data_IF_396094175695
#
_entry.id   IF_396094175695
#
_cell.length_a   1.000
_cell.length_b   1.000
_cell.length_c   1.000
_cell.angle_alpha   90.00
_cell.angle_beta   90.00
_cell.angle_gamma   90.00
#
_symmetry.space_group_name_H-M   'P 1'
#
loop_
_entity.id
_entity.type
_entity.pdbx_description
1 polymer ?
#
# COMPACT_ATOMS: atom_id res chain seq x y z
N UNK A 1 3.08 1.26 22.14
CA UNK A 1 4.14 1.19 21.54
C UNK A 1 5.32 0.42 22.53
N UNK A 2 5.28 -0.90 21.58
CA UNK A 2 6.21 -1.88 22.47
C UNK A 2 8.13 -1.22 22.38
N UNK A 3 9.04 -1.19 23.12
CA UNK A 3 9.90 -1.04 23.49
C UNK A 3 10.57 -1.70 22.42
N UNK A 4 12.01 -0.98 21.99
CA UNK A 4 12.58 -1.97 20.44
C UNK A 4 13.39 -3.41 20.93
N UNK A 5 13.34 -3.30 21.97
CA UNK A 5 13.65 -4.79 22.64
C UNK A 5 12.54 -5.86 22.94
N UNK A 6 11.58 -5.45 23.15
CA UNK A 6 10.57 -6.29 23.12
C UNK A 6 10.56 -6.66 21.54
N UNK A 7 10.01 -5.77 20.73
CA UNK A 7 10.12 -6.31 19.34
C UNK A 7 11.29 -6.83 18.39
N UNK A 8 12.42 -6.48 18.89
CA UNK A 8 13.72 -7.69 18.32
C UNK A 8 13.48 -9.07 18.98
N UNK A 9 12.24 -8.95 20.41
CA UNK A 9 12.22 -10.50 20.72
C UNK A 9 11.12 -11.14 20.13
N UNK A 10 9.94 -10.42 19.78
CA UNK A 10 8.85 -10.52 19.12
C UNK A 10 9.68 -10.94 17.41
N UNK A 11 10.07 -10.32 16.83
CA UNK A 11 10.88 -10.74 15.62
C UNK A 11 11.34 -11.95 15.66
N UNK A 12 11.90 -12.14 16.55
CA UNK A 12 12.67 -13.25 16.89
C UNK A 12 12.51 -14.71 17.16
N UNK A 13 11.21 -14.66 16.94
CA UNK A 13 10.52 -15.92 17.59
C UNK A 13 9.22 -16.12 16.36
N UNK A 14 9.41 -15.22 15.13
CA UNK A 14 8.77 -15.35 13.40
C UNK A 14 9.10 -16.23 13.24
N UNK A 15 8.11 -17.10 12.52
CA UNK A 15 8.23 -17.99 11.57
C UNK A 15 8.42 -17.47 10.23
N UNK A 16 9.21 -16.71 9.71
CA UNK A 16 9.12 -15.78 8.70
C UNK A 16 10.30 -16.25 7.93
N UNK A 17 10.20 -16.15 6.54
CA UNK A 17 10.87 -16.61 5.46
C UNK A 17 10.85 -15.55 4.37
N UNK A 18 10.68 -14.19 4.63
CA UNK A 18 10.72 -12.82 3.46
C UNK A 18 12.39 -12.50 2.89
N UNK A 19 13.29 -13.24 3.58
CA UNK A 19 14.81 -13.10 3.14
C UNK A 19 14.90 -13.80 1.27
N UNK A 20 15.49 -12.87 0.60
CA UNK A 20 15.22 -13.38 -0.65
C UNK A 20 13.54 -13.34 -1.42
N UNK A 21 12.95 -13.31 -0.62
CA UNK A 21 11.38 -13.74 -1.87
C UNK A 21 10.83 -11.99 -1.93
N UNK A 22 10.23 -11.72 -2.83
CA UNK A 22 9.99 -10.38 -3.30
C UNK A 22 8.59 -10.18 -2.28
N UNK A 23 7.99 -8.46 -2.22
CA UNK A 23 6.65 -8.50 -1.45
C UNK A 23 6.40 -7.87 -2.54
N UNK A 24 5.21 -8.50 -3.01
CA UNK A 24 4.68 -8.25 -4.35
C UNK A 24 2.89 -8.00 -3.99
N UNK A 25 2.32 -9.06 -2.98
CA UNK A 25 0.92 -8.74 -2.84
C UNK A 25 1.13 -9.31 -1.22
N UNK A 26 -0.03 -8.54 -0.60
CA UNK A 26 0.02 -8.99 1.39
C UNK A 26 -0.78 -10.12 1.70
N UNK A 27 -1.39 -10.63 0.50
CA UNK A 27 -2.12 -11.64 0.54
C UNK A 27 -1.12 -12.68 0.29
N UNK A 28 -0.03 -12.77 -0.05
CA UNK A 28 0.36 -13.71 -0.41
C UNK A 28 1.85 -14.11 0.43
N UNK A 29 1.96 -13.22 1.51
CA UNK A 29 2.41 -13.38 2.79
C UNK A 29 1.77 -13.57 3.76
N UNK A 30 2.85 -14.37 4.93
CA UNK A 30 2.25 -15.31 5.52
C UNK A 30 1.99 -14.25 6.92
N UNK A 31 0.88 -14.67 7.77
CA UNK A 31 0.73 -13.64 8.87
C UNK A 31 2.13 -13.58 9.83
N UNK A 32 2.94 -14.24 10.00
CA UNK A 32 4.65 -13.63 10.64
C UNK A 32 5.26 -12.50 9.66
N UNK A 33 5.43 -13.23 8.53
CA UNK A 33 5.97 -12.01 7.31
C UNK A 33 5.41 -11.21 7.74
N UNK A 34 3.84 -10.64 7.53
CA UNK A 34 3.13 -9.13 7.38
C UNK A 34 3.72 -9.28 9.06
N UNK A 35 3.31 -9.63 9.89
CA UNK A 35 4.33 -9.33 11.41
C UNK A 35 5.50 -8.69 11.62
N UNK A 36 6.27 -9.46 10.88
CA UNK A 36 7.74 -9.27 11.16
C UNK A 36 8.09 -7.77 10.18
N UNK A 37 7.28 -7.44 9.28
CA UNK A 37 7.02 -5.76 8.55
C UNK A 37 7.14 -4.84 9.48
N UNK A 38 5.56 -5.12 10.28
CA UNK A 38 5.23 -4.36 11.30
C UNK A 38 6.06 -3.77 12.25
N UNK A 39 6.62 -4.97 13.03
CA UNK A 39 7.16 -4.99 13.77
C UNK A 39 8.79 -4.88 13.57
N UNK A 40 9.67 -4.55 12.37
CA UNK A 40 10.55 -3.82 11.66
C UNK A 40 10.12 -2.49 11.82
N UNK A 41 9.19 -1.74 11.45
CA UNK A 41 8.71 -0.66 10.89
C UNK A 41 8.76 0.25 11.83
N UNK A 42 8.16 -0.40 13.02
CA UNK A 42 8.18 0.08 14.68
C UNK A 42 9.35 0.17 15.09
N UNK A 43 10.02 -0.76 15.05
CA UNK A 43 11.77 -0.68 15.47
C UNK A 43 12.04 0.42 14.70
N UNK A 44 12.57 0.68 13.69
CA UNK A 44 12.85 1.97 12.78
C UNK A 44 12.26 2.86 13.37
N UNK A 45 10.85 3.34 13.21
CA UNK A 45 10.18 4.34 13.92
C UNK A 45 10.62 5.00 15.04
N UNK A 46 11.02 3.86 16.02
CA UNK A 46 11.15 4.16 17.60
C UNK A 46 12.63 4.40 17.44
N UNK A 47 13.83 3.86 17.18
CA UNK A 47 15.27 4.21 16.52
C UNK A 47 15.29 5.52 16.44
N UNK A 48 14.41 6.04 14.76
CA UNK A 48 15.13 7.57 14.58
C UNK A 48 14.25 8.73 15.52
N UNK A 49 13.25 8.13 15.96
CA UNK A 49 12.80 9.29 17.19
C UNK A 49 13.18 9.35 18.53
N UNK A 50 14.56 7.91 18.93
CA UNK A 50 15.18 8.12 20.02
C UNK A 50 16.47 9.22 19.28
N UNK A 51 16.68 9.64 18.22
CA UNK A 51 17.79 10.35 17.68
C UNK A 51 19.01 9.03 16.71
N UNK A 52 18.11 7.59 17.32
CA UNK A 52 19.36 6.87 16.79
C UNK A 52 19.60 6.83 14.82
N UNK A 53 20.22 6.25 14.22
CA UNK A 53 20.69 6.14 12.99
C UNK A 53 20.49 4.92 12.74
N UNK A 54 19.81 4.62 11.66
CA UNK A 54 19.20 3.10 11.29
C UNK A 54 19.74 3.18 10.24
N UNK A 55 20.99 3.47 9.80
CA UNK A 55 21.77 2.94 8.48
C UNK A 55 22.42 1.53 8.86
N UNK A 56 21.94 0.78 7.90
CA UNK A 56 22.47 -0.92 7.75
C UNK A 56 23.31 -0.87 6.33
N UNK A 57 23.30 0.12 4.96
CA UNK A 57 23.92 -0.20 4.22
C UNK A 57 24.99 1.21 4.30
N UNK A 58 26.33 1.11 4.66
CA UNK A 58 27.21 2.19 4.14
C UNK A 58 27.57 2.36 2.84
N UNK A 59 26.78 2.16 1.73
CA UNK A 59 26.84 2.42 0.04
C UNK A 59 25.71 1.79 -0.30
N UNK A 60 25.29 1.95 -1.36
CA UNK A 60 24.39 1.36 -2.39
C UNK A 60 23.85 2.13 -3.09
N UNK A 61 22.77 1.31 -3.85
CA UNK A 61 21.95 2.02 -4.59
C UNK A 61 20.33 1.27 -4.83
N UNK A 62 19.48 2.27 -4.37
CA UNK A 62 18.07 1.67 -4.97
C UNK A 62 17.26 2.55 -5.94
N UNK A 63 16.80 1.45 -6.58
CA UNK A 63 16.06 2.60 -8.15
C UNK A 63 14.52 1.79 -7.72
N UNK A 64 13.94 3.60 -8.18
CA UNK A 64 12.78 3.36 -8.20
C UNK A 64 12.05 3.58 -9.77
N UNK A 65 11.13 2.72 -10.36
CA UNK A 65 10.05 3.07 -11.14
C UNK A 65 9.02 3.24 -11.04
N UNK A 66 8.34 4.62 -11.73
CA UNK A 66 7.17 5.11 -11.29
C UNK A 66 6.56 5.41 -13.10
N UNK A 67 5.73 3.96 -13.56
CA UNK A 67 4.91 4.54 -14.38
C UNK A 67 3.44 5.49 -14.22
N UNK A 68 3.29 5.66 -12.97
CA UNK A 68 2.23 6.62 -13.20
C UNK A 68 2.77 7.76 -11.65
N UNK A 69 1.87 8.83 -11.98
CA UNK A 69 2.05 9.79 -10.67
C UNK A 69 1.95 10.30 -9.50
N UNK A 70 2.64 10.02 -8.89
CA UNK A 70 2.73 10.28 -7.00
C UNK A 70 3.84 10.95 -6.37
N UNK A 71 3.41 11.58 -5.86
CA UNK A 71 4.23 12.62 -4.77
C UNK A 71 4.67 11.51 -3.53
N UNK A 72 3.84 11.25 -3.16
CA UNK A 72 3.89 10.59 -1.38
C UNK A 72 4.45 9.17 -1.33
N UNK A 73 4.56 8.42 -2.36
CA UNK A 73 5.32 7.66 -2.77
C UNK A 73 6.64 7.63 -3.00
N UNK A 74 6.79 8.36 -3.64
CA UNK A 74 8.44 8.76 -4.32
C UNK A 74 9.10 8.91 -2.84
N UNK A 75 8.20 10.06 -2.46
CA UNK A 75 9.11 10.66 -1.16
C UNK A 75 9.44 9.50 -0.21
N UNK A 76 8.15 8.74 -0.14
CA UNK A 76 8.58 8.00 1.23
C UNK A 76 9.61 6.31 0.77
N UNK A 77 9.61 6.47 -1.01
CA UNK A 77 10.42 5.36 -1.07
C UNK A 77 12.42 6.49 -0.72
N UNK A 78 12.00 7.67 -1.18
CA UNK A 78 13.49 8.21 -1.11
C UNK A 78 13.71 8.12 0.36
N UNK A 79 12.60 8.75 1.22
CA UNK A 79 13.16 8.50 2.58
C UNK A 79 13.43 6.83 3.37
N UNK A 80 12.66 6.07 2.76
CA UNK A 80 13.35 4.67 3.12
C UNK A 80 14.47 4.09 3.08
N UNK A 81 14.77 4.33 1.46
CA UNK A 81 16.28 4.20 1.15
C UNK A 81 17.39 5.15 2.08
N UNK A 82 17.08 6.40 2.15
CA UNK A 82 18.16 7.00 3.23
C UNK A 82 18.19 6.65 4.56
N UNK A 83 16.90 6.07 5.39
CA UNK A 83 16.81 5.33 6.54
C UNK A 83 17.65 4.02 6.09
N UNK A 84 17.67 3.33 5.84
CA UNK A 84 18.56 2.75 5.54
C UNK A 84 20.30 2.66 5.07
N UNK A 85 20.46 4.01 4.45
CA UNK A 85 22.09 4.31 4.40
C UNK A 85 22.17 3.60 1.99
N UNK A 86 20.69 3.57 1.49
CA UNK A 86 21.00 3.93 0.23
C UNK A 86 20.78 5.26 -0.22
N UNK A 87 21.73 5.11 -1.40
CA UNK A 87 20.98 6.26 -2.61
C UNK A 87 20.26 6.06 -3.16
N UNK A 88 19.43 6.73 -3.93
CA UNK A 88 18.19 6.62 -4.51
C UNK A 88 18.66 6.96 -6.03
N UNK A 89 18.26 6.21 -6.89
CA UNK A 89 18.10 6.88 -8.32
C UNK A 89 16.93 6.04 -9.31
N UNK A 90 15.69 7.62 -9.59
CA UNK A 90 14.82 7.00 -10.61
C UNK A 90 14.96 6.42 -11.92
N UNK A 91 14.17 5.58 -12.58
CA UNK A 91 14.59 5.26 -13.69
C UNK A 91 13.54 5.54 -14.25
N UNK A 92 14.26 6.96 -15.31
CA UNK A 92 12.92 7.06 -16.30
C UNK A 92 13.11 6.46 -17.80
N UNK A 93 12.12 5.82 -17.75
CA UNK A 93 12.16 4.23 -19.06
C UNK A 93 11.77 5.21 -20.07
N UNK A 94 11.54 6.68 -21.12
CA UNK A 94 11.66 7.62 -21.92
C UNK A 94 13.05 8.30 -22.08
N UNK A 95 13.76 7.70 -21.26
CA UNK A 95 15.44 8.16 -21.03
C UNK A 95 16.55 7.13 -21.35
N UNK A 96 15.73 5.76 -21.29
CA UNK A 96 16.28 4.66 -21.37
C UNK A 96 16.52 3.69 -22.22
N UNK A 97 17.07 2.73 -22.21
CA UNK A 97 17.28 1.44 -23.92
C UNK A 97 15.87 1.33 -23.82
N UNK A 98 15.14 1.01 -22.74
CA UNK A 98 13.67 0.27 -22.81
C UNK A 98 13.04 1.06 -23.84
N UNK A 99 13.19 3.03 -24.18
CA UNK A 99 12.30 3.02 -25.20
C UNK A 99 12.54 2.58 -26.52
N UNK A 100 13.72 2.34 -26.70
CA UNK A 100 14.58 1.33 -28.06
C UNK A 100 14.05 0.00 -27.91
N UNK A 101 13.35 -0.59 -27.25
CA UNK A 101 13.11 -2.44 -27.57
C UNK A 101 13.64 -3.06 -26.31
N UNK A 102 14.60 -2.48 -25.49
CA UNK A 102 15.19 -3.52 -24.45
C UNK A 102 14.23 -4.17 -23.54
N UNK A 103 14.58 -5.61 -23.08
CA UNK A 103 13.43 -6.29 -22.66
C UNK A 103 13.21 -6.01 -21.40
N UNK A 104 12.39 -6.47 -20.90
CA UNK A 104 12.16 -6.70 -19.10
C UNK A 104 13.33 -6.89 -18.55
N UNK A 105 13.68 -8.46 -19.19
CA UNK A 105 14.47 -9.49 -19.20
C UNK A 105 16.31 -8.38 -18.74
N UNK A 106 16.35 -8.14 -19.94
CA UNK A 106 17.40 -7.49 -19.51
C UNK A 106 17.72 -5.55 -18.81
N UNK A 107 16.88 -5.05 -19.15
CA UNK A 107 16.71 -3.91 -17.69
C UNK A 107 17.05 -4.52 -16.98
N UNK A 108 16.16 -5.71 -15.98
CA UNK A 108 16.53 -5.91 -14.71
C UNK A 108 17.64 -6.90 -13.97
N UNK A 109 18.40 -7.20 -15.53
CA UNK A 109 19.96 -7.35 -14.86
C UNK A 109 20.64 -6.45 -15.29
N UNK A 110 20.36 -5.34 -15.96
CA UNK A 110 21.18 -4.38 -16.11
C UNK A 110 21.06 -3.38 -15.29
N UNK A 111 20.30 -3.20 -14.10
CA UNK A 111 19.87 -2.55 -13.03
C UNK A 111 20.30 -2.55 -11.76
N UNK A 112 20.02 -4.29 -12.02
CA UNK A 112 20.04 -5.35 -10.60
C UNK A 112 21.15 -5.19 -9.78
N UNK A 113 22.72 -5.16 -10.87
CA UNK A 113 24.02 -5.52 -10.69
C UNK A 113 24.67 -4.11 -9.93
N UNK A 114 23.85 -3.36 -9.89
CA UNK A 114 24.08 -1.61 -9.63
C UNK A 114 23.17 -1.35 -8.02
N UNK A 115 21.76 -2.30 -7.95
CA UNK A 115 21.26 -2.07 -6.75
C UNK A 115 21.01 -2.74 -5.52
N UNK A 116 21.05 -2.40 -4.57
CA UNK A 116 20.18 -3.17 -3.54
C UNK A 116 19.02 -3.36 -3.24
N UNK A 117 18.35 -2.59 -3.57
CA UNK A 117 16.66 -2.60 -3.87
C UNK A 117 16.13 -1.99 -4.90
N UNK A 118 14.80 -2.32 -5.45
CA UNK A 118 13.96 -2.15 -6.76
C UNK A 118 12.56 -1.97 -5.72
N UNK A 119 11.95 -0.62 -6.31
CA UNK A 119 10.83 -0.09 -5.98
C UNK A 119 10.22 0.08 -6.98
N UNK A 120 9.12 -0.74 -7.44
CA UNK A 120 8.18 0.08 -8.75
C UNK A 120 6.50 -0.17 -8.54
N UNK A 121 6.10 1.13 -9.03
CA UNK A 121 4.76 1.52 -8.87
C UNK A 121 4.49 1.49 -10.19
N UNK A 122 3.64 0.64 -10.80
CA UNK A 122 2.50 0.47 -12.19
C UNK A 122 1.15 -0.16 -12.03
N UNK A 123 0.22 1.36 -11.81
CA UNK A 123 -1.12 1.14 -11.62
C UNK A 123 -1.92 1.25 -12.70
N UNK A 124 -1.23 1.84 -13.95
CA UNK A 124 -2.01 2.27 -14.87
C UNK A 124 -2.81 1.53 -15.63
N UNK A 125 -2.39 0.16 -15.94
CA UNK A 125 -2.86 -0.58 -16.97
C UNK A 125 -3.52 -1.95 -15.84
N UNK A 126 -4.75 -2.40 -16.00
CA UNK A 126 -4.79 -3.47 -15.22
C UNK A 126 -4.49 -4.70 -16.10
N UNK A 127 -3.68 -5.83 -15.21
CA UNK A 127 -3.77 -7.04 -15.88
C UNK A 127 -2.04 -6.82 -15.87
N UNK A 128 -1.43 -5.42 -16.08
CA UNK A 128 -0.34 -5.49 -16.42
C UNK A 128 0.92 -5.53 -15.32
N UNK A 129 0.38 -4.27 -14.22
CA UNK A 129 1.54 -3.91 -13.06
C UNK A 129 2.18 -4.75 -12.69
N UNK A 130 1.48 -6.05 -11.98
CA UNK A 130 1.89 -7.14 -11.08
C UNK A 130 2.54 -8.45 -11.90
N UNK A 131 1.65 -8.02 -13.20
CA UNK A 131 2.55 -9.17 -13.89
C UNK A 131 3.99 -8.48 -14.16
N UNK A 132 4.31 -7.30 -14.44
CA UNK A 132 5.70 -6.65 -15.02
C UNK A 132 6.37 -6.93 -13.98
N UNK A 133 6.23 -6.85 -12.39
CA UNK A 133 6.30 -6.60 -11.42
C UNK A 133 7.52 -8.64 -10.84
N UNK A 134 6.20 -9.52 -11.61
CA UNK A 134 6.67 -10.66 -11.02
C UNK A 134 7.72 -11.12 -12.82
N UNK A 135 7.47 -10.81 -13.76
CA UNK A 135 8.83 -10.93 -14.45
C UNK A 135 9.94 -10.10 -14.60
N UNK A 136 10.04 -9.19 -14.17
CA UNK A 136 11.17 -8.45 -12.85
C UNK A 136 11.75 -9.83 -12.01
N UNK A 137 10.73 -9.36 -10.81
CA UNK A 137 11.51 -11.05 -10.21
C UNK A 137 11.83 -12.46 -10.72
N UNK A 138 11.33 -12.45 -11.15
CA UNK A 138 11.73 -13.83 -12.35
C UNK A 138 13.19 -13.69 -13.30
N UNK A 139 13.42 -12.17 -13.70
CA UNK A 139 14.65 -12.43 -14.36
C UNK A 139 16.06 -11.78 -13.21
N UNK A 140 15.35 -11.16 -12.16
CA UNK A 140 16.38 -10.81 -10.57
C UNK A 140 16.87 -12.54 -10.12
N UNK A 141 15.95 -13.62 -9.66
CA UNK A 141 16.18 -14.96 -9.82
C UNK A 141 17.03 -15.68 -10.59
N UNK A 142 16.82 -15.53 -12.14
CA UNK A 142 17.74 -16.50 -12.90
C UNK A 142 18.76 -15.92 -13.09
N UNK A 143 19.25 -13.67 -12.98
CA UNK A 143 20.22 -13.70 -12.74
C UNK A 143 21.04 -13.84 -11.55
N UNK A 144 20.51 -13.93 -10.55
CA UNK A 144 21.44 -14.13 -9.35
C UNK A 144 21.95 -15.85 -9.07
N UNK A 145 21.00 -17.30 -10.03
CA UNK A 145 21.24 -17.92 -10.17
C UNK A 145 22.49 -18.73 -10.91
N UNK A 146 22.24 -17.40 -11.82
CA UNK A 146 23.25 -17.49 -12.82
C UNK A 146 24.68 -16.66 -12.67
N UNK A 147 24.71 -16.53 -11.36
CA UNK A 147 25.89 -15.52 -11.22
C UNK A 147 26.09 -14.52 -11.61
N UNK A 148 25.30 -14.14 -12.49
CA UNK A 148 25.35 -12.33 -12.94
C UNK A 148 25.41 -11.43 -11.67
N UNK A 149 24.29 -11.67 -10.92
CA UNK A 149 24.33 -11.07 -10.11
C UNK A 149 24.92 -11.57 -8.80
N UNK A 150 25.97 -10.74 -7.50
CA UNK A 150 26.60 -11.13 -6.87
C UNK A 150 25.87 -11.04 -5.73
N UNK A 151 24.71 -10.16 -5.61
CA UNK A 151 23.48 -10.59 -4.43
C UNK A 151 22.18 -10.17 -5.23
N UNK A 152 20.92 -10.76 -4.88
CA UNK A 152 19.54 -10.08 -5.46
C UNK A 152 18.90 -9.09 -4.82
N UNK A 153 18.65 -8.24 -5.36
CA UNK A 153 18.40 -6.50 -5.17
C UNK A 153 16.93 -6.99 -4.73
N UNK A 154 16.43 -6.20 -3.56
CA UNK A 154 14.83 -6.24 -2.86
C UNK A 154 14.42 -6.10 -3.59
N UNK A 155 12.90 -6.66 -4.15
CA UNK A 155 11.81 -6.04 -4.98
C UNK A 155 11.60 -5.91 -4.45
N UNK A 156 10.26 -4.83 -4.34
CA UNK A 156 9.21 -4.20 -3.44
C UNK A 156 8.08 -3.49 -4.38
N UNK A 157 6.78 -4.22 -4.31
CA UNK A 157 5.81 -3.65 -4.86
C UNK A 157 5.00 -2.14 -4.57
N UNK A 158 5.65 -0.87 -4.95
CA UNK A 158 5.21 0.54 -4.65
C UNK A 158 3.90 0.61 -4.28
N UNK A 159 2.92 0.03 -5.47
CA UNK A 159 1.78 0.13 -5.94
C UNK A 159 1.75 -0.40 -7.43
N UNK A 160 0.35 -1.42 -7.15
CA UNK A 160 0.46 -1.96 -8.74
C UNK A 160 -1.21 -2.10 -9.00
N UNK A 161 -1.52 -2.59 -10.02
CA UNK A 161 -2.80 -2.81 -10.75
C UNK A 161 -4.14 -3.25 -9.97
N UNK A 162 -3.11 -4.39 -8.82
CA UNK A 162 -4.40 -5.34 -8.08
C UNK A 162 -4.21 -4.71 -6.51
N UNK A 163 -2.76 -4.49 -5.88
CA UNK A 163 -2.57 -4.08 -4.77
C UNK A 163 -1.71 -2.75 -3.79
N UNK A 164 -1.87 -2.40 -3.17
CA UNK A 164 -1.25 -1.12 -2.72
C UNK A 164 -0.68 -1.76 -1.48
N UNK A 165 0.77 -2.58 -1.52
CA UNK A 165 0.98 -3.49 -0.30
C UNK A 165 1.33 -2.14 0.96
N UNK A 166 2.58 -1.12 0.19
CA UNK A 166 3.08 0.27 1.28
C UNK A 166 1.86 0.75 1.64
N UNK A 167 0.45 0.65 1.32
CA UNK A 167 -0.11 1.73 1.95
C UNK A 167 -1.23 1.12 2.40
N UNK A 168 -1.93 -0.11 2.65
CA UNK A 168 -2.10 -1.26 3.29
C UNK A 168 -1.60 -1.64 4.49
N UNK A 169 -0.18 -1.92 4.34
CA UNK A 169 0.45 -2.14 5.47
C UNK A 169 0.45 -0.83 6.57
N UNK A 170 0.64 0.36 5.99
CA UNK A 170 0.87 1.55 6.76
C UNK A 170 -0.31 1.42 7.52
N UNK A 171 -1.47 1.30 6.85
CA UNK A 171 -3.17 1.89 7.44
C UNK A 171 -3.01 0.94 8.12
N UNK A 172 -2.49 -0.87 7.99
CA UNK A 172 -2.71 -1.89 9.38
C UNK A 172 -1.61 -1.08 10.49
N UNK A 173 -0.35 -0.27 9.83
CA UNK A 173 0.02 -0.21 11.22
C UNK A 173 0.02 0.89 11.97
N UNK A 174 -1.12 2.09 11.32
CA UNK A 174 -1.85 2.93 12.35
C UNK A 174 -2.69 2.25 12.76
N UNK A 175 -3.59 1.38 11.93
CA UNK A 175 -4.61 0.72 13.45
C UNK A 175 -3.83 0.08 14.27
N UNK A 176 -2.63 -0.99 14.18
CA UNK A 176 -2.46 -1.09 15.66
C UNK A 176 -1.55 -0.35 16.62
N UNK A 177 -1.20 1.16 15.91
CA UNK A 177 -1.18 1.82 16.96
C UNK A 177 -2.09 2.60 17.93
N UNK A 178 -3.11 2.55 17.04
CA UNK A 178 -4.70 3.14 17.12
C UNK A 178 -5.14 2.39 18.58
N UNK A 179 -5.13 1.27 18.24
CA UNK A 179 -6.31 0.17 18.90
C UNK A 179 -4.71 -0.10 19.45
N UNK A 180 -3.96 -0.16 20.26
CA UNK A 180 -2.83 -0.71 20.90
C UNK A 180 -1.75 -2.08 20.16
N UNK A 181 -2.64 -3.14 19.82
CA UNK A 181 -2.10 -4.60 19.52
C UNK A 181 -3.09 -4.67 18.33
N UNK A 182 -2.07 -5.69 17.84
CA UNK A 182 -3.35 -6.20 16.15
C UNK A 182 -3.97 -7.09 16.80
N UNK A 183 -4.11 -8.12 17.75
CA UNK A 183 -5.13 -8.70 18.33
C UNK A 183 -6.35 -8.13 18.63
N UNK A 184 -6.45 -6.79 18.69
CA UNK A 184 -7.61 -6.02 19.87
C UNK A 184 -7.79 -5.84 18.38
N UNK A 185 -7.48 -6.09 16.90
CA UNK A 185 -8.13 -5.25 15.76
C UNK A 185 -9.33 -6.54 15.50
N UNK A 186 -9.44 -7.68 16.54
CA UNK A 186 -10.04 -9.28 16.03
C UNK A 186 -11.38 -8.53 16.66
N UNK A 187 -12.62 -8.79 15.15
CA UNK A 187 -13.74 -8.51 15.64
C UNK A 187 -14.57 -6.77 15.48
N UNK A 188 -12.97 -6.21 15.12
CA UNK A 188 -13.42 -4.82 14.49
C UNK A 188 -14.10 -4.71 13.51
N UNK A 189 -14.94 -3.83 13.12
CA UNK A 189 -16.02 -3.34 11.89
C UNK A 189 -15.11 -2.36 11.21
N UNK A 190 -14.73 -2.23 9.99
CA UNK A 190 -14.02 -1.93 8.61
C UNK A 190 -14.98 -1.50 7.93
N UNK A 191 -15.75 -0.39 7.46
CA UNK A 191 -16.29 -0.21 6.46
C UNK A 191 -15.29 0.58 4.79
N UNK A 192 -14.93 -0.50 4.56
CA UNK A 192 -14.36 -0.01 2.71
C UNK A 192 -15.35 0.27 1.70
N UNK A 193 -15.44 1.60 1.98
CA UNK A 193 -16.61 2.07 1.00
C UNK A 193 -16.13 2.88 -0.13
N UNK A 194 -17.25 2.65 -1.74
CA UNK A 194 -16.77 3.51 -2.48
C UNK A 194 -17.18 4.86 -1.78
N UNK A 195 -16.87 6.11 -2.80
CA UNK A 195 -17.46 7.16 -2.48
C UNK A 195 -17.30 8.54 -3.65
N UNK A 196 -17.76 9.11 -3.93
CA UNK A 196 -18.36 10.38 -4.96
C UNK A 196 -16.92 11.07 -4.88
N UNK A 197 -16.45 11.11 -6.52
CA UNK A 197 -15.27 11.74 -6.74
C UNK A 197 -15.52 12.79 -8.26
N UNK A 198 -15.34 13.74 -8.45
CA UNK A 198 -15.10 14.64 -9.74
C UNK A 198 -14.30 14.22 -10.74
N UNK A 199 -13.21 13.07 -10.50
CA UNK A 199 -12.53 12.60 -11.23
C UNK A 199 -12.90 11.01 -11.62
N UNK A 200 -12.62 10.23 -12.96
CA UNK A 200 -12.38 8.86 -12.99
C UNK A 200 -10.74 8.32 -13.51
N UNK A 201 -11.53 6.94 -13.13
CA UNK A 201 -9.58 5.86 -13.61
C UNK A 201 -8.82 6.17 -12.09
N UNK A 202 -9.56 6.43 -11.46
CA UNK A 202 -8.74 6.16 -9.53
C UNK A 202 -8.74 4.53 -9.53
N UNK A 203 -7.51 4.01 -8.75
CA UNK A 203 -6.97 2.32 -9.05
C UNK A 203 -8.04 1.91 -8.13
N UNK A 204 -8.06 0.62 -8.21
CA UNK A 204 -8.95 -0.46 -7.59
C UNK A 204 -8.33 -0.98 -6.54
N UNK A 205 -6.52 -0.99 -6.49
CA UNK A 205 -5.39 -1.35 -5.63
C UNK A 205 -5.15 -1.21 -4.23
N UNK A 206 -5.96 0.07 -3.61
CA UNK A 206 -6.25 1.00 -2.33
C UNK A 206 -7.19 -0.52 -1.60
N UNK A 207 -8.80 0.06 -2.54
CA UNK A 207 -10.03 -0.63 -1.46
C UNK A 207 -9.63 -2.87 -2.19
N UNK A 208 -9.09 -2.74 -2.80
CA UNK A 208 -8.39 -4.24 -3.00
C UNK A 208 -7.06 -4.68 -1.77
N UNK A 209 -6.65 -3.88 -1.31
CA UNK A 209 -5.46 -3.88 -0.66
C UNK A 209 -5.93 -3.86 0.72
N UNK A 210 -7.05 -3.49 1.01
CA UNK A 210 -7.56 -2.91 2.54
C UNK A 210 -8.31 -4.32 2.66
N UNK A 211 -9.38 -4.83 2.10
CA UNK A 211 -10.55 -5.70 1.74
C UNK A 211 -9.63 -7.40 1.90
N UNK A 212 -8.57 -7.24 1.24
CA UNK A 212 -7.36 -8.65 0.87
C UNK A 212 -6.43 -8.78 2.59
N UNK A 213 -5.62 -7.19 2.77
CA UNK A 213 -5.39 -7.58 4.12
C UNK A 213 -5.90 -7.09 5.43
N UNK A 214 -6.76 -6.50 5.75
CA UNK A 214 -7.57 -6.37 6.98
C UNK A 214 -8.28 -7.71 7.07
N UNK A 215 -9.25 -8.39 6.31
CA UNK A 215 -9.72 -9.49 6.57
C UNK A 215 -8.82 -10.76 7.34
N UNK A 216 -7.26 -10.68 7.08
CA UNK A 216 -6.59 -11.22 7.40
C UNK A 216 -6.28 -11.27 9.00
N UNK A 217 -6.57 -10.50 9.93
CA UNK A 217 -6.53 -10.29 11.21
C UNK A 217 -8.00 -10.10 11.92
N UNK A 218 -9.02 -10.83 11.66
CA UNK A 218 -10.01 -11.30 12.01
C UNK A 218 -11.03 -10.13 12.78
N UNK A 219 -10.73 -8.90 11.09
CA UNK A 219 -11.84 -8.00 11.59
C UNK A 219 -13.16 -8.11 10.50
N UNK A 220 -14.16 -7.65 10.97
CA UNK A 220 -15.45 -7.48 10.57
C UNK A 220 -15.61 -6.44 9.08
N UNK A 221 -14.97 -7.18 7.81
CA UNK A 221 -14.89 -6.04 6.86
C UNK A 221 -16.56 -5.73 5.95
N UNK A 222 -16.80 -4.81 5.72
CA UNK A 222 -17.85 -4.53 5.18
C UNK A 222 -17.12 -3.76 3.30
N UNK A 223 -17.50 -3.88 2.52
CA UNK A 223 -17.35 -3.33 1.22
C UNK A 223 -18.54 -2.85 0.76
N UNK A 224 -18.78 -1.67 0.28
CA UNK A 224 -19.64 -0.77 0.27
C UNK A 224 -19.76 -0.02 -1.15
N UNK A 225 -20.56 -0.37 -2.21
CA UNK A 225 -20.28 0.32 -3.65
C UNK A 225 -21.74 0.28 -3.92
N UNK A 226 -21.86 1.68 -4.68
CA UNK A 226 -23.19 1.18 -5.82
C UNK A 226 -23.48 0.23 -6.94
N UNK A 227 -24.36 -0.20 -7.37
CA UNK A 227 -24.27 -0.94 -8.10
C UNK A 227 -23.56 -0.73 -9.40
N UNK A 228 -22.79 -1.50 -9.72
CA UNK A 228 -22.04 -1.89 -11.18
C UNK A 228 -20.20 -1.19 -10.93
N UNK A 229 -19.80 -1.21 -9.51
CA UNK A 229 -18.89 -0.22 -8.84
C UNK A 229 -17.60 -1.47 -8.59
N UNK A 230 -17.85 -2.86 -9.05
CA UNK A 230 -17.68 -3.56 -8.06
C UNK A 230 -15.36 -3.72 -8.70
N UNK A 231 -14.84 -4.78 -8.05
CA UNK A 231 -13.63 -4.91 -7.81
C UNK A 231 -13.20 -6.12 -8.00
N UNK A 232 -11.90 -6.28 -8.67
CA UNK A 232 -11.34 -7.25 -9.39
C UNK A 232 -12.59 -8.37 -8.60
N UNK A 233 -13.00 -9.73 -9.24
CA UNK A 233 -13.55 -10.86 -8.49
C UNK A 233 -12.73 -12.18 -7.71
N UNK A 234 -11.61 -11.82 -8.24
CA UNK A 234 -10.46 -12.98 -7.55
C UNK A 234 -10.19 -12.30 -6.59
N UNK A 235 -9.84 -11.00 -6.31
CA UNK A 235 -9.71 -10.27 -4.81
C UNK A 235 -10.90 -10.50 -3.97
N UNK A 236 -11.83 -10.07 -3.89
CA UNK A 236 -13.29 -10.38 -3.33
C UNK A 236 -13.00 -11.80 -2.89
N UNK A 237 -12.73 -12.76 -3.69
CA UNK A 237 -12.48 -14.49 -3.17
C UNK A 237 -11.90 -14.01 -2.34
N UNK A 238 -10.28 -13.86 -2.12
CA UNK A 238 -9.43 -14.01 -1.84
C UNK A 238 -9.70 -13.28 -0.22
N UNK A 239 -10.73 -12.11 -0.13
CA UNK A 239 -10.68 -11.00 1.29
C UNK A 239 -11.66 -12.26 1.83
N UNK A 240 -12.92 -12.55 0.91
CA UNK A 240 -13.86 -14.09 1.53
C UNK A 240 -13.01 -15.14 2.32
N UNK A 241 -11.94 -15.78 1.72
CA UNK A 241 -11.24 -16.80 2.20
C UNK A 241 -10.07 -16.70 3.46
N UNK A 242 -9.67 -15.14 3.55
CA UNK A 242 -9.07 -14.65 4.51
C UNK A 242 -9.56 -14.06 5.66
N UNK A 243 -10.94 -13.86 5.63
CA UNK A 243 -12.08 -13.44 6.57
C UNK A 243 -12.55 -14.78 7.33
N UNK A 244 -12.58 -15.95 6.53
CA UNK A 244 -13.13 -17.12 6.62
C UNK A 244 -11.71 -17.96 8.10
N UNK A 245 -10.70 -17.93 7.45
CA UNK A 245 -9.88 -18.23 7.93
C UNK A 245 -9.28 -17.92 9.02
N UNK A 246 -9.45 -16.17 9.05
CA UNK A 246 -8.97 -15.72 10.50
C UNK A 246 -10.01 -15.47 11.59
N UNK A 247 -11.03 -16.23 11.31
CA UNK A 247 -12.16 -16.48 11.82
C UNK A 247 -12.92 -14.49 12.00
N UNK A 248 -12.71 -13.50 10.99
CA UNK A 248 -13.52 -12.32 10.61
C UNK A 248 -14.81 -13.06 10.02
N UNK A 249 -15.09 -11.66 8.78
CA UNK A 249 -16.19 -11.81 8.00
C UNK A 249 -15.73 -10.64 7.43
N UNK A 250 -16.38 -11.04 5.90
CA UNK A 250 -16.41 -10.10 4.68
C UNK A 250 -17.83 -10.15 4.41
N UNK A 251 -18.66 -8.90 4.00
CA UNK A 251 -19.39 -9.01 3.30
C UNK A 251 -19.35 -7.62 2.52
N UNK A 252 -20.65 -7.93 1.22
CA UNK A 252 -20.55 -6.83 0.34
C UNK A 252 -22.20 -6.33 0.33
N UNK A 253 -22.22 -5.25 0.42
CA UNK A 253 -23.28 -4.07 0.43
C UNK A 253 -23.31 -2.76 -0.53
N UNK A 254 -24.86 -2.50 -0.90
CA UNK A 254 -24.94 -1.18 -1.85
C UNK A 254 -25.12 -0.41 -1.31
N UNK A 255 -25.17 -0.01 0.32
CA UNK A 255 -25.10 1.45 1.20
C UNK A 255 -24.49 1.89 2.17
N UNK A 256 -23.81 3.01 1.69
CA UNK A 256 -22.61 3.07 2.66
C UNK A 256 -23.39 3.36 4.25
N UNK A 257 -24.58 3.68 4.16
CA UNK A 257 -25.36 3.89 5.94
C UNK A 257 -25.26 2.42 6.33
N UNK A 258 -25.60 1.15 5.47
CA UNK A 258 -25.55 0.56 5.98
C UNK A 258 -24.25 -0.38 6.42
N UNK A 259 -23.14 0.07 5.53
CA UNK A 259 -21.65 -0.32 5.93
C UNK A 259 -21.18 0.69 7.03
N UNK A 260 -21.51 1.98 7.47
CA UNK A 260 -21.37 2.40 8.20
C UNK A 260 -22.12 2.37 9.84
N UNK A 261 -23.06 1.72 9.54
CA UNK A 261 -23.53 1.46 11.26
C UNK A 261 -23.15 0.72 12.24
N UNK A 262 -22.32 1.08 13.45
CA UNK A 262 -21.55 0.49 14.11
C UNK A 262 -20.06 0.28 13.91
N UNK A 263 -19.46 0.69 12.72
CA UNK A 263 -18.19 0.60 12.39
C UNK A 263 -17.42 0.78 13.10
N UNK A 264 -16.43 0.34 13.26
CA UNK A 264 -14.58 0.86 14.26
C UNK A 264 -14.41 1.68 13.47
N UNK A 265 -13.72 1.67 11.95
CA UNK A 265 -13.36 2.27 11.21
C UNK A 265 -14.20 2.53 10.23
N UNK A 266 -13.73 3.72 9.10
CA UNK A 266 -14.61 3.98 8.13
C UNK A 266 -13.43 4.05 7.21
N UNK A 267 -13.35 3.74 5.86
CA UNK A 267 -12.41 4.27 4.62
C UNK A 267 -13.16 4.70 3.51
N UNK A 268 -13.88 5.50 3.74
CA UNK A 268 -14.73 6.49 1.94
C UNK A 268 -13.06 6.96 0.73
N UNK A 269 -13.62 5.71 0.14
CA UNK A 269 -12.28 6.32 -1.23
C UNK A 269 -13.04 5.99 -2.56
N UNK A 270 -12.75 6.72 -3.71
CA UNK A 270 -13.30 6.60 -4.75
C UNK A 270 -12.36 5.59 -5.77
N UNK A 271 -12.80 5.06 -6.24
CA UNK A 271 -12.50 4.21 -7.56
C UNK A 271 -13.10 4.18 -8.76
N UNK A 272 -12.45 3.72 -9.75
CA UNK A 272 -13.24 3.41 -10.85
C UNK A 272 -13.79 1.68 -10.67
N UNK A 273 -14.73 1.65 -11.84
CA UNK A 273 -15.60 -0.07 -11.70
C UNK A 273 -13.90 -0.47 -12.68
N UNK A 274 -14.68 -2.04 -12.25
CA UNK A 274 -13.44 -3.08 -12.83
C UNK A 274 -13.66 -2.84 -14.27
N UNK A 275 -14.81 -2.92 -14.75
CA UNK A 275 -15.02 -3.05 -16.38
C UNK A 275 -14.42 -1.94 -16.77
N UNK A 276 -14.88 -0.61 -16.23
CA UNK A 276 -14.47 0.55 -16.52
C UNK A 276 -12.96 0.32 -16.98
N UNK A 277 -12.16 -0.03 -16.00
CA UNK A 277 -10.41 -0.50 -15.85
C UNK A 277 -9.79 -0.96 -16.95
N UNK A 278 -10.89 -2.25 -17.29
CA UNK A 278 -10.48 -2.63 -18.43
C UNK A 278 -10.59 -2.52 -19.48
N UNK A 279 -11.97 -1.53 -20.27
CA UNK A 279 -11.93 -1.15 -21.17
C UNK A 279 -11.13 0.28 -21.26
N UNK A 280 -10.99 0.94 -20.45
CA UNK A 280 -9.70 1.72 -20.30
C UNK A 280 -8.06 1.46 -20.47
N UNK A 281 -8.02 0.00 -20.27
CA UNK A 281 -6.93 -0.37 -20.59
C UNK A 281 -6.45 -0.74 -22.16
N UNK A 282 -7.68 -1.14 -22.96
CA UNK A 282 -7.77 -1.52 -24.18
C UNK A 282 -7.60 -0.30 -25.38
N UNK A 283 -8.20 0.58 -24.54
CA UNK A 283 -8.31 2.47 -25.14
C UNK A 283 -6.69 2.50 -24.81
N UNK A 284 -6.16 2.61 -23.61
CA UNK A 284 -4.67 2.83 -23.88
C UNK A 284 -3.94 2.18 -24.66
N UNK A 285 -3.50 1.13 -24.50
CA UNK A 285 -2.95 -0.08 -25.80
C UNK A 285 -3.24 0.69 -27.16
N UNK A 286 -4.26 0.34 -27.27
CA UNK A 286 -4.43 1.45 -28.67
C UNK A 286 -4.27 2.38 -29.29
N UNK A 287 -3.70 3.26 -28.12
CA UNK A 287 -3.72 4.62 -28.07
C UNK A 287 -5.18 6.01 -28.85
N UNK A 288 -6.41 4.74 -28.23
CA UNK A 288 -7.31 5.49 -28.79
C UNK A 288 -7.84 6.99 -27.65
N UNK A 289 -7.39 7.58 -28.08
CA UNK A 289 -7.49 9.24 -27.48
C UNK A 289 -8.88 9.71 -27.14
N UNK A 290 -9.32 9.15 -28.28
CA UNK A 290 -11.39 9.57 -28.42
C UNK A 290 -12.17 8.85 -27.63
N UNK A 291 -11.92 7.63 -27.88
CA UNK A 291 -12.28 6.59 -26.88
C UNK A 291 -12.33 6.69 -25.15
N UNK A 292 -10.97 7.28 -25.14
CA UNK A 292 -10.74 7.80 -23.56
C UNK A 292 -11.37 8.86 -22.96
N UNK A 293 -11.09 9.87 -23.79
CA UNK A 293 -12.51 10.93 -23.44
C UNK A 293 -13.78 10.60 -23.98
N UNK A 294 -14.27 9.70 -24.48
CA UNK A 294 -15.90 9.41 -24.45
C UNK A 294 -16.25 8.69 -23.47
N UNK A 295 -15.09 7.60 -23.15
CA UNK A 295 -14.90 6.93 -21.40
C UNK A 295 -15.19 7.75 -20.15
N UNK A 296 -13.79 8.79 -20.58
CA UNK A 296 -14.20 10.01 -19.18
C UNK A 296 -15.77 10.23 -19.18
N UNK A 297 -16.21 10.89 -19.83
CA UNK A 297 -17.28 12.03 -19.93
C UNK A 297 -18.18 10.65 -19.15
N UNK A 298 -18.59 9.31 -20.32
CA UNK A 298 -19.59 8.48 -19.53
C UNK A 298 -19.44 7.71 -17.56
N UNK A 299 -18.03 7.98 -17.32
CA UNK A 299 -17.86 7.43 -16.06
C UNK A 299 -18.04 8.49 -15.11
N UNK A 300 -18.03 10.44 -15.77
CA UNK A 300 -18.13 10.93 -14.78
C UNK A 300 -19.61 11.28 -14.61
N UNK A 301 -20.77 11.07 -15.87
CA UNK A 301 -21.66 11.28 -16.03
C UNK A 301 -22.40 10.03 -14.99
N UNK A 302 -21.91 9.18 -14.76
CA UNK A 302 -22.41 7.84 -13.78
C UNK A 302 -21.63 8.18 -12.74
N UNK A 303 -20.50 9.03 -12.07
CA UNK A 303 -20.48 9.49 -10.98
C UNK A 303 -21.38 10.30 -10.14
N UNK A 304 -21.34 11.15 -10.94
CA UNK A 304 -22.48 12.07 -10.76
C UNK A 304 -24.24 11.89 -10.08
N UNK A 305 -24.18 10.60 -10.24
CA UNK A 305 -25.89 10.13 -10.20
C UNK A 305 -25.59 9.06 -8.77
N UNK A 306 -24.05 9.17 -7.90
CA UNK A 306 -24.30 8.61 -6.36
C UNK A 306 -23.22 9.62 -5.96
N UNK A 307 -23.58 11.11 -5.91
CA UNK A 307 -23.20 12.15 -4.99
C UNK A 307 -23.54 11.51 -3.58
N UNK A 308 -24.55 11.17 -2.94
CA UNK A 308 -24.79 10.74 -1.92
C UNK A 308 -24.14 9.67 -1.35
N UNK A 309 -23.38 9.25 -2.02
CA UNK A 309 -21.81 8.44 -1.32
C UNK A 309 -21.25 9.62 -1.30
N UNK A 310 -20.94 9.99 0.01
CA UNK A 310 -20.70 11.23 0.38
C UNK A 310 -20.24 11.12 2.05
N UNK A 311 -18.94 10.92 2.77
CA UNK A 311 -18.39 10.76 4.01
C UNK A 311 -19.02 12.02 4.63
N UNK A 312 -20.39 12.28 5.60
CA UNK A 312 -20.81 13.40 6.00
C UNK A 312 -20.52 13.10 7.69
N UNK A 313 -21.17 14.26 8.41
CA UNK A 313 -21.23 14.23 9.82
C UNK A 313 -22.04 13.63 10.14
N UNK A 314 -23.11 13.07 9.67
CA UNK A 314 -24.34 12.50 9.62
C UNK A 314 -23.83 11.22 9.77
N UNK A 315 -23.30 10.88 8.49
CA UNK A 315 -23.07 9.60 8.02
C UNK A 315 -21.95 8.84 9.33
N UNK A 316 -21.00 9.72 9.90
CA UNK A 316 -20.05 9.46 11.18
C UNK A 316 -21.07 9.39 11.95
N UNK A 317 -21.75 9.94 12.70
CA UNK A 317 -23.66 9.52 13.75
C UNK A 317 -23.77 7.97 13.42
N UNK A 318 -23.50 7.62 12.54
CA UNK A 318 -24.07 6.40 12.10
C UNK A 318 -23.12 4.92 12.52
N UNK A 319 -22.03 5.49 12.91
CA UNK A 319 -20.72 4.53 13.46
C UNK A 319 -21.10 4.29 14.81
N UNK A 320 -19.70 3.50 15.32
CA UNK A 320 -19.71 3.14 16.58
C UNK A 320 -19.65 4.54 17.77
N UNK A 321 -20.47 4.58 18.52
CA UNK A 321 -20.89 5.86 19.05
C UNK A 321 -20.43 7.11 18.40
N UNK A 322 -20.50 7.29 17.58
CA UNK A 322 -20.20 8.30 16.33
C UNK A 322 -18.87 8.87 15.93
N UNK A 323 -18.09 8.19 16.45
CA UNK A 323 -16.40 8.18 16.40
C UNK A 323 -15.90 7.09 16.12
N UNK A 324 -16.30 6.27 14.88
CA UNK A 324 -15.69 5.82 13.49
C UNK A 324 -14.12 6.26 13.64
N UNK A 325 -12.72 5.65 13.91
CA UNK A 325 -11.91 6.27 12.75
C UNK A 325 -11.99 5.95 11.61
N UNK A 326 -11.88 7.44 10.92
CA UNK A 326 -11.34 7.75 9.56
C UNK A 326 -10.89 7.70 8.87
N UNK A 327 -10.02 7.11 8.14
CA UNK A 327 -9.25 6.43 7.21
C UNK A 327 -9.29 7.06 6.13
N UNK A 328 -7.97 7.62 5.34
CA UNK A 328 -7.81 7.37 4.12
C UNK A 328 -5.97 7.45 3.23
N UNK A 329 -5.94 7.19 2.54
CA UNK A 329 -5.15 6.91 1.29
C UNK A 329 -4.62 8.00 1.08
N UNK A 330 -5.33 9.23 0.93
CA UNK A 330 -4.92 10.87 0.63
C UNK A 330 -4.09 10.72 -0.83
N UNK A 331 -4.57 12.09 -1.71
CA UNK A 331 -5.17 12.85 -1.81
C UNK A 331 -6.61 12.57 -1.35
N UNK A 332 -7.28 13.29 -0.48
CA UNK A 332 -8.91 12.81 -0.33
C UNK A 332 -9.48 14.40 -1.05
N UNK A 333 -10.72 13.97 -1.55
CA UNK A 333 -11.78 14.80 -2.13
C UNK A 333 -12.23 15.68 -1.26
N UNK A 334 -11.96 16.97 -1.01
CA UNK A 334 -12.30 17.35 0.12
C UNK A 334 -13.34 18.29 -0.12
N UNK A 335 -14.82 18.02 -0.06
CA UNK A 335 -15.89 19.06 -0.47
C UNK A 335 -15.77 20.74 -0.03
N UNK A 336 -15.70 21.27 -1.00
CA UNK A 336 -15.42 22.93 -0.54
C UNK A 336 -13.94 23.20 -0.87
N UNK A 337 -12.95 21.99 -0.63
CA UNK A 337 -11.75 22.75 -0.66
C UNK A 337 -10.92 22.31 -1.30
N UNK A 338 -10.70 21.14 -1.69
CA UNK A 338 -10.23 20.95 -3.02
C UNK A 338 -11.04 20.29 -4.40
N UNK A 339 -12.31 20.12 -4.12
CA UNK A 339 -13.23 20.07 -5.08
C UNK A 339 -14.47 20.83 -4.65
N UNK A 340 -15.85 21.00 -5.51
CA UNK A 340 -16.84 21.51 -5.10
C UNK A 340 -17.43 20.70 -4.37
N UNK A 341 -17.84 19.27 -4.97
CA UNK A 341 -18.50 18.03 -4.18
C UNK A 341 -17.50 16.52 -4.43
N UNK A 342 -16.71 15.77 -3.13
CA UNK A 342 -16.09 14.96 -3.17
C UNK A 342 -16.23 13.84 -2.18
N UNK A 343 -14.91 13.03 -1.54
CA UNK A 343 -15.53 11.96 -1.02
C UNK A 343 -15.79 12.12 0.81
N UNK A 344 -15.74 13.35 1.47
CA UNK A 344 -15.37 13.90 2.42
C UNK A 344 -16.07 15.12 2.70
N UNK A 345 -16.58 15.81 3.54
CA UNK A 345 -16.79 17.02 4.24
C UNK A 345 -15.78 17.84 4.73
N UNK A 346 -15.13 19.04 4.25
CA UNK A 346 -14.33 19.70 5.14
C UNK A 346 -14.61 19.37 7.27
N UNK A 347 -15.47 19.86 7.19
CA UNK A 347 -15.83 18.83 8.76
C UNK A 347 -15.18 17.91 9.54
N UNK A 348 -15.69 16.64 8.83
CA UNK A 348 -15.03 15.29 8.84
C UNK A 348 -13.76 15.27 8.84
N UNK A 349 -13.13 15.67 7.26
CA UNK A 349 -11.76 15.52 7.50
C UNK A 349 -10.61 16.41 8.27
N UNK A 350 -11.15 17.80 8.97
CA UNK A 350 -10.50 18.42 9.47
C UNK A 350 -10.59 17.71 11.18
N UNK A 351 -11.49 17.26 11.86
CA UNK A 351 -11.79 15.97 13.19
C UNK A 351 -10.46 14.93 12.72
N UNK A 352 -10.98 14.74 11.94
CA UNK A 352 -9.52 13.20 11.56
C UNK A 352 -7.94 13.71 10.73
N UNK A 353 -8.01 15.05 10.54
CA UNK A 353 -7.17 15.33 9.74
C UNK A 353 -5.56 14.79 10.28
N UNK A 354 -4.97 15.11 11.67
CA UNK A 354 -4.20 14.96 12.39
C UNK A 354 -3.93 13.18 12.51
N UNK A 355 -4.89 12.41 12.61
CA UNK A 355 -4.62 10.86 13.06
C UNK A 355 -4.62 10.63 10.92
N UNK A 356 -5.14 11.11 9.99
CA UNK A 356 -4.76 10.79 8.34
C UNK A 356 -3.34 10.78 8.35
N UNK A 357 -2.69 12.00 8.54
CA UNK A 357 -1.19 12.17 8.59
C UNK A 357 -0.41 11.26 8.99
N UNK A 358 -0.98 10.95 10.97
CA UNK A 358 -0.15 9.60 10.94
C UNK A 358 -0.22 8.71 10.90
N UNK A 359 -1.87 8.04 9.82
CA UNK A 359 -1.39 6.80 8.92
C UNK A 359 -0.15 7.01 7.72
N UNK A 360 -0.41 8.40 7.05
CA UNK A 360 0.17 8.77 5.92
C UNK A 360 1.94 8.49 6.23
N UNK A 361 2.24 8.58 7.73
CA UNK A 361 3.92 8.92 8.24
C UNK A 361 4.92 7.62 8.41
N UNK A 362 3.68 6.38 8.21
CA UNK A 362 4.02 5.09 8.70
C UNK A 362 4.71 4.50 7.28
N UNK A 363 4.51 4.97 5.86
CA UNK A 363 4.12 4.53 5.19
C UNK A 363 6.28 4.21 4.25
N UNK A 364 6.87 5.19 4.91
CA UNK A 364 8.75 5.62 4.56
C UNK A 364 8.95 3.80 5.34
N UNK A 365 9.00 3.89 6.92
CA UNK A 365 8.96 2.87 7.88
C UNK A 365 8.84 1.35 7.18
N UNK A 366 7.32 1.27 6.65
CA UNK A 366 6.85 -0.15 5.73
C UNK A 366 7.90 -0.46 5.03
N UNK A 367 8.00 0.55 3.95
CA UNK A 367 8.93 0.51 2.95
C UNK A 367 10.66 0.17 3.15
N UNK A 368 11.01 0.52 4.04
CA UNK A 368 12.08 0.54 4.67
C UNK A 368 12.09 -1.32 5.40
N UNK A 369 10.93 -1.13 6.24
CA UNK A 369 10.78 -2.77 7.29
C UNK A 369 10.81 -3.86 5.47
N UNK A 370 10.22 -3.81 4.60
CA UNK A 370 9.93 -4.48 3.26
C UNK A 370 11.45 -4.44 2.64
N UNK A 371 12.06 -3.52 2.97
CA UNK A 371 13.61 -3.70 1.99
C UNK A 371 14.74 -4.71 3.10
N UNK A 372 14.38 -3.89 4.27
CA UNK A 372 15.61 -4.82 5.32
C UNK A 372 15.02 -6.14 5.27
N UNK A 373 13.85 -6.46 5.85
CA UNK A 373 12.99 -7.82 5.70
C UNK A 373 13.76 -9.06 4.54
N UNK A 374 13.82 -8.42 3.45
CA UNK A 374 14.32 -8.80 2.12
C UNK A 374 15.57 -9.17 1.97
N UNK A 375 16.33 -8.24 2.59
CA UNK A 375 17.82 -8.24 2.39
C UNK A 375 18.77 -9.11 3.77
N UNK A 376 18.41 -9.29 4.66
CA UNK A 376 18.82 -9.81 5.91
C UNK A 376 17.81 -10.80 6.73
N UNK A 377 18.37 -12.01 6.49
CA UNK A 377 17.76 -12.97 7.12
C UNK A 377 17.25 -12.90 8.73
N UNK A 378 18.02 -12.24 9.02
CA UNK A 378 17.87 -11.86 10.95
C UNK A 378 17.61 -10.83 11.35
N UNK A 379 16.74 -10.29 11.00
CA UNK A 379 16.84 -8.70 11.02
C UNK A 379 16.20 -8.41 12.34
N UNK A 380 16.05 -8.87 13.39
CA UNK A 380 15.39 -8.57 14.94
C UNK A 380 17.75 -8.50 15.25
N UNK A 381 18.34 -9.62 14.69
CA UNK A 381 19.99 -9.63 15.50
C UNK A 381 20.31 -8.14 14.69
N UNK A 382 20.16 -7.43 13.41
CA UNK A 382 20.42 -6.32 13.25
C UNK A 382 19.99 -5.26 13.80
N UNK A 383 18.46 -5.36 13.93
CA UNK A 383 17.91 -4.33 15.27
C UNK A 383 19.04 -4.12 16.19
N UNK A 384 19.06 -5.23 16.90
CA UNK A 384 19.73 -5.72 18.24
C UNK A 384 21.38 -5.05 17.78
N UNK A 385 22.06 -5.15 17.09
CA UNK A 385 23.20 -4.32 16.71
C UNK A 385 23.10 -2.84 16.40
N UNK A 386 22.78 -2.36 15.69
CA UNK A 386 21.90 -0.88 15.62
C UNK A 386 21.30 -0.45 17.26
N UNK A 387 20.86 -0.46 17.91
CA UNK A 387 20.36 -0.17 19.43
C UNK A 387 21.46 -0.09 20.53
N UNK A 388 22.50 -1.22 20.31
CA UNK A 388 23.58 -1.28 20.94
C UNK A 388 24.64 -0.32 20.68
N UNK A 389 24.86 0.03 19.25
CA UNK A 389 26.43 0.88 18.58
C UNK A 389 25.58 2.25 18.86
N UNK A 390 24.00 2.32 18.85
CA UNK A 390 23.38 3.82 19.48
C UNK A 390 24.05 4.97 18.66
N UNK A 391 24.32 4.58 17.42
CA UNK A 391 25.17 6.06 16.37
C UNK A 391 24.25 7.27 16.76
N UNK A 392 24.61 8.45 16.76
CA UNK A 392 23.61 9.48 16.98
C UNK A 392 23.52 10.05 15.35
N UNK A 393 22.15 10.23 15.06
CA UNK A 393 21.52 10.64 13.71
C UNK A 393 21.45 11.96 13.47
N UNK A 394 21.87 12.49 14.22
CA UNK A 394 21.87 13.95 14.19
C UNK A 394 22.99 14.53 15.57
N UNK A 395 23.91 15.12 15.09
CA UNK A 395 24.73 16.03 16.36
C UNK A 395 24.11 17.08 16.68
#
# INVERSE_FOLDING_TARGET
MKTVNELIKDINTLNSNLHEKDFLLTWEQSPDELKQVLDVAEALKTLRAENIATKVFNSGLGISVFRDNSTRTRFSYASALNLLGLAQQDLDEGKSQIAHGETVRETANMISFCADAIGIRDDMYLGAGNAYMREVGAALDDGYKQGVLPQRPALVNLQCDIDHPTQSMADLAWLREHFGSLENLKGKKIAMTWAYSPSYGKPLSVPQGIIGLMTRFGMDVTLAHPEGYDLIPDVVEVAKNNAKASGGSFRQVTSMEEAFKDADIVYPKSWAPYKVMEERTELLRANDHEGLKALEKQCLAQNAQHKDWHCTEEMMELTRDGEALYMHCLPADISGVSCKEGEVTEGVFEKYRIATYKEASWKPYIIAAMILSRKYAKPGALLEQLLKEAQERVK
#
